data_IF_813386460567
#
_entry.id   IF_813386460567
#
_cell.length_a   1.000
_cell.length_b   1.000
_cell.length_c   1.000
_cell.angle_alpha   90.00
_cell.angle_beta   90.00
_cell.angle_gamma   90.00
#
_symmetry.space_group_name_H-M   'P 1'
#
loop_
_entity.id
_entity.type
_entity.pdbx_description
1 polymer ?
#
# COMPACT_ATOMS: atom_id res chain seq x y z
N UNK A 1 25.97 58.09 -16.66
CA UNK A 1 24.45 57.94 -15.37
C UNK A 1 24.57 56.10 -15.98
N UNK A 2 25.02 55.40 -15.05
CA UNK A 2 24.96 54.37 -14.70
C UNK A 2 23.22 53.25 -14.57
N UNK A 3 23.46 52.73 -15.64
CA UNK A 3 22.21 51.96 -15.63
C UNK A 3 22.72 50.89 -15.05
N UNK A 4 22.46 50.13 -13.88
CA UNK A 4 22.82 48.64 -13.07
C UNK A 4 21.43 47.85 -13.64
N UNK A 5 22.24 46.60 -14.16
CA UNK A 5 21.28 45.43 -14.23
C UNK A 5 21.52 44.72 -13.16
N UNK A 6 20.06 44.70 -12.44
CA UNK A 6 19.55 44.02 -11.57
C UNK A 6 19.29 42.22 -11.89
N UNK A 7 20.69 41.53 -11.43
CA UNK A 7 20.33 39.94 -12.01
C UNK A 7 19.26 39.83 -10.60
N UNK A 8 18.07 39.36 -10.91
CA UNK A 8 17.26 38.08 -9.85
C UNK A 8 17.79 37.13 -9.69
N UNK A 9 18.02 36.52 -8.67
CA UNK A 9 18.80 35.19 -8.44
C UNK A 9 17.57 34.40 -8.18
N UNK A 10 16.55 33.64 -9.02
CA UNK A 10 15.69 32.60 -8.49
C UNK A 10 16.36 31.71 -7.76
N UNK A 11 16.47 31.70 -5.94
CA UNK A 11 16.90 30.49 -5.44
C UNK A 11 16.08 29.73 -5.41
N UNK A 12 15.47 28.84 -6.57
CA UNK A 12 15.13 27.34 -6.66
C UNK A 12 14.78 26.97 -4.46
N UNK A 13 14.24 27.28 -3.51
CA UNK A 13 14.08 26.06 -3.10
C UNK A 13 13.82 24.62 -2.82
N UNK A 14 14.92 24.52 -3.49
CA UNK A 14 14.75 22.63 -3.09
C UNK A 14 14.29 22.17 -1.79
N UNK A 15 13.19 21.99 -1.20
CA UNK A 15 12.36 21.26 -0.26
C UNK A 15 13.31 19.71 -0.07
N UNK A 16 14.09 19.80 0.43
CA UNK A 16 14.40 18.47 0.35
C UNK A 16 13.70 17.53 1.60
N UNK A 17 12.75 17.00 1.26
CA UNK A 17 12.02 16.14 1.90
C UNK A 17 12.53 14.98 2.37
N UNK A 18 13.05 14.96 3.77
CA UNK A 18 14.38 13.18 4.01
C UNK A 18 12.71 12.53 4.16
N UNK A 19 13.33 11.47 3.08
CA UNK A 19 12.62 10.54 3.35
C UNK A 19 13.35 9.12 3.82
N UNK A 20 12.60 8.12 4.86
CA UNK A 20 13.20 7.05 5.35
C UNK A 20 14.46 6.49 4.56
N UNK A 21 14.25 6.75 2.92
CA UNK A 21 15.17 6.13 1.83
C UNK A 21 16.10 4.86 2.07
N UNK A 22 15.89 3.84 2.27
CA UNK A 22 15.79 2.88 3.07
C UNK A 22 15.62 1.65 1.48
N UNK A 23 15.47 2.51 0.50
CA UNK A 23 15.34 1.94 -0.71
C UNK A 23 14.17 0.11 -0.63
N UNK A 24 13.06 0.43 0.40
CA UNK A 24 12.19 -0.55 0.56
C UNK A 24 10.45 -0.12 0.40
N UNK A 25 9.84 -0.67 0.25
CA UNK A 25 8.09 -0.04 -0.06
C UNK A 25 8.46 0.72 -1.32
N UNK A 26 9.25 0.36 -2.37
CA UNK A 26 8.87 1.29 -3.65
C UNK A 26 7.63 1.42 -4.18
N UNK A 27 6.86 0.10 -3.97
CA UNK A 27 5.33 0.42 -4.02
C UNK A 27 4.39 0.05 -2.98
N UNK A 28 3.36 0.56 -2.55
CA UNK A 28 2.67 -0.09 -1.74
C UNK A 28 2.83 -1.80 -1.15
N UNK A 29 2.98 -2.53 0.18
CA UNK A 29 3.44 -3.27 0.11
C UNK A 29 1.97 -4.55 -0.17
N UNK A 30 2.83 -5.29 -0.60
CA UNK A 30 1.26 -6.40 -0.58
C UNK A 30 2.13 -7.91 0.47
N UNK A 31 0.65 -8.26 1.49
CA UNK A 31 1.33 -9.02 2.47
C UNK A 31 -0.04 -9.43 3.14
N UNK A 32 0.57 -10.80 3.70
CA UNK A 32 -0.71 -11.06 5.13
C UNK A 32 -0.31 -11.22 6.17
N UNK A 33 -1.70 -10.94 6.89
CA UNK A 33 -1.73 -10.40 8.70
C UNK A 33 -2.56 -11.47 9.44
N UNK A 34 -2.27 -12.14 10.48
CA UNK A 34 -3.29 -12.72 10.89
C UNK A 34 -4.53 -11.79 12.15
N UNK A 35 -4.14 -10.79 12.26
CA UNK A 35 -5.21 -10.03 13.06
C UNK A 35 -6.64 -9.64 13.02
N UNK A 36 -6.87 -9.87 11.81
CA UNK A 36 -8.57 -9.26 11.55
C UNK A 36 -8.98 -10.66 11.71
N UNK A 37 -8.39 -11.88 11.07
CA UNK A 37 -8.88 -12.88 11.37
C UNK A 37 -8.94 -14.03 13.08
N UNK A 38 -8.21 -13.85 13.35
CA UNK A 38 -7.52 -14.64 14.62
C UNK A 38 -7.34 -14.12 15.52
N UNK A 39 -7.35 -12.77 15.38
CA UNK A 39 -7.01 -11.72 16.54
C UNK A 39 -5.82 -12.35 17.78
N UNK A 40 -6.22 -12.45 19.05
CA UNK A 40 -5.45 -12.87 19.98
C UNK A 40 -6.02 -14.18 20.58
N UNK A 41 -6.14 -15.18 19.57
CA UNK A 41 -6.67 -16.23 19.84
C UNK A 41 -5.58 -17.04 19.69
N UNK A 42 -4.74 -17.28 21.01
CA UNK A 42 -3.57 -18.00 21.21
C UNK A 42 -3.60 -19.50 20.90
N UNK A 43 -4.66 -20.38 20.66
CA UNK A 43 -4.48 -21.40 20.55
C UNK A 43 -4.50 -21.89 18.86
N UNK A 44 -4.69 -21.16 18.20
CA UNK A 44 -4.95 -20.48 16.56
C UNK A 44 -3.70 -20.21 16.23
N UNK A 45 -2.69 -19.05 17.13
CA UNK A 45 -1.73 -18.39 17.18
C UNK A 45 -0.63 -19.50 17.26
N UNK A 46 -0.02 -19.94 16.61
CA UNK A 46 1.54 -20.86 16.44
C UNK A 46 1.95 -20.87 15.40
N UNK A 47 3.13 -21.53 15.21
CA UNK A 47 4.40 -22.26 14.45
C UNK A 47 3.53 -22.65 13.29
N UNK A 48 2.67 -24.17 13.30
CA UNK A 48 2.36 -24.46 12.71
C UNK A 48 1.34 -23.70 11.72
N UNK A 49 0.53 -23.19 12.44
CA UNK A 49 -0.21 -22.38 11.37
C UNK A 49 -0.06 -20.95 10.78
N UNK A 50 1.16 -20.46 11.08
CA UNK A 50 2.28 -19.65 10.17
C UNK A 50 3.13 -20.26 9.06
N UNK A 51 3.09 -21.41 8.95
CA UNK A 51 3.84 -22.28 7.94
C UNK A 51 2.98 -22.79 7.01
N UNK A 52 1.59 -23.32 7.43
CA UNK A 52 0.44 -23.43 6.35
C UNK A 52 0.10 -22.28 6.07
N UNK A 53 -0.26 -20.73 6.52
CA UNK A 53 -0.40 -19.84 5.42
C UNK A 53 0.10 -19.57 4.88
N UNK A 54 1.84 -19.78 5.12
CA UNK A 54 2.90 -19.27 4.06
C UNK A 54 3.20 -20.41 3.26
N UNK A 55 3.11 -21.48 3.32
CA UNK A 55 2.59 -22.50 2.11
C UNK A 55 1.32 -22.42 0.95
N UNK A 56 0.42 -22.00 1.78
CA UNK A 56 -1.03 -21.54 1.14
C UNK A 56 -0.58 -20.60 0.17
N UNK A 57 -0.19 -18.98 0.81
CA UNK A 57 0.13 -18.15 -0.23
C UNK A 57 1.16 -18.59 -1.44
N UNK A 58 2.02 -19.06 -1.12
CA UNK A 58 3.50 -19.40 -2.10
C UNK A 58 2.39 -20.44 -3.17
N UNK A 59 1.51 -21.02 -2.81
CA UNK A 59 0.81 -22.18 -4.28
C UNK A 59 -0.87 -21.73 -4.27
N UNK A 60 -0.93 -20.72 -3.72
CA UNK A 60 -2.58 -21.09 -4.32
C UNK A 60 -2.53 -19.36 -5.25
N UNK A 61 -1.30 -18.85 -5.53
CA UNK A 61 -1.64 -17.78 -6.91
C UNK A 61 -0.86 -16.33 -6.17
N UNK A 62 -1.43 -16.06 -4.24
CA UNK A 62 -0.99 -15.02 -4.03
C UNK A 62 0.62 -14.74 -4.40
N UNK A 63 1.41 -15.05 -4.27
CA UNK A 63 3.30 -15.10 -4.55
C UNK A 63 3.25 -14.52 -5.88
N UNK A 64 2.41 -15.32 -6.71
CA UNK A 64 2.75 -14.81 -8.23
C UNK A 64 1.93 -13.21 -8.20
N UNK A 65 0.96 -12.98 -7.99
CA UNK A 65 -0.06 -12.00 -7.73
C UNK A 65 0.84 -11.05 -7.00
N UNK A 66 2.14 -10.78 -6.27
CA UNK A 66 2.58 -9.65 -5.68
C UNK A 66 2.55 -10.07 -4.36
N UNK A 67 2.35 -10.73 -3.69
CA UNK A 67 2.22 -11.36 -1.96
C UNK A 67 3.53 -11.67 -1.65
N UNK A 68 3.96 -10.92 -0.80
CA UNK A 68 5.57 -11.24 -0.58
C UNK A 68 5.83 -11.34 0.88
N UNK A 69 4.82 -10.89 2.17
CA UNK A 69 4.88 -10.73 3.33
C UNK A 69 3.94 -11.85 4.37
N UNK A 70 4.59 -12.54 4.99
CA UNK A 70 3.66 -12.98 5.77
C UNK A 70 3.92 -12.78 7.26
N UNK A 71 3.18 -11.66 7.99
CA UNK A 71 3.74 -11.08 8.93
C UNK A 71 3.04 -11.60 10.16
N UNK A 72 3.45 -11.79 11.63
CA UNK A 72 3.05 -11.73 12.58
C UNK A 72 2.43 -10.66 13.10
N UNK A 73 1.62 -10.48 14.10
CA UNK A 73 0.79 -9.49 14.58
C UNK A 73 0.97 -9.95 16.25
N UNK A 74 0.39 -8.81 17.32
CA UNK A 74 0.60 -9.76 18.60
C UNK A 74 0.26 -10.40 18.98
N UNK A 75 0.73 -11.33 20.64
CA UNK A 75 0.18 -12.68 20.67
C UNK A 75 1.54 -13.67 20.59
N UNK A 76 2.24 -13.33 19.79
CA UNK A 76 3.35 -14.34 19.82
C UNK A 76 4.16 -14.68 20.51
N UNK A 77 4.71 -13.52 21.33
CA UNK A 77 5.11 -14.05 22.71
C UNK A 77 5.40 -14.58 23.51
N UNK A 78 5.99 -14.80 24.27
CA UNK A 78 5.94 -15.74 26.23
C UNK A 78 5.68 -14.21 27.29
N UNK A 79 5.22 -15.19 28.07
CA UNK A 79 4.83 -13.47 28.97
C UNK A 79 5.95 -13.26 29.54
N UNK A 80 7.11 -13.31 29.42
CA UNK A 80 9.04 -12.11 29.73
C UNK A 80 9.08 -12.70 29.06
N UNK A 81 10.60 -11.98 28.83
CA UNK A 81 11.95 -11.23 28.05
C UNK A 81 12.60 -12.78 28.81
N UNK A 82 13.34 -12.85 28.16
CA UNK A 82 14.85 -13.49 29.00
C UNK A 82 15.38 -13.54 30.09
N UNK A 83 15.67 -13.83 31.06
CA UNK A 83 16.33 -13.52 32.30
C UNK A 83 17.32 -12.88 32.46
N UNK A 84 18.27 -13.30 31.58
CA UNK A 84 19.89 -12.98 31.09
C UNK A 84 20.12 -11.95 30.49
N UNK A 85 19.26 -12.09 29.08
CA UNK A 85 19.62 -11.05 27.95
C UNK A 85 19.07 -10.24 28.02
N UNK A 86 17.54 -10.15 28.59
CA UNK A 86 16.21 -9.39 27.84
C UNK A 86 15.70 -9.40 26.72
N UNK A 87 16.27 -10.39 25.80
CA UNK A 87 15.60 -10.48 24.65
C UNK A 87 14.14 -10.72 24.73
N UNK A 88 12.71 -10.61 23.86
CA UNK A 88 12.01 -11.33 23.51
C UNK A 88 11.96 -12.73 23.17
N UNK A 89 11.44 -13.35 24.02
CA UNK A 89 11.30 -14.89 23.50
C UNK A 89 10.06 -15.00 23.06
N UNK A 90 9.86 -16.41 22.00
CA UNK A 90 8.44 -16.98 21.72
C UNK A 90 7.66 -17.68 22.94
N UNK A 91 6.52 -17.58 22.34
CA UNK A 91 5.68 -18.89 23.30
C UNK A 91 6.41 -20.00 23.05
N UNK A 92 7.25 -20.54 23.85
CA UNK A 92 8.11 -22.12 23.86
C UNK A 92 7.07 -23.20 23.47
N UNK A 93 5.94 -23.15 23.79
CA UNK A 93 4.91 -24.10 23.55
C UNK A 93 3.90 -24.09 22.03
N UNK A 94 3.95 -22.47 21.76
CA UNK A 94 3.36 -22.64 20.03
C UNK A 94 4.38 -21.92 19.23
N UNK A 95 5.68 -21.94 19.89
CA UNK A 95 6.95 -21.45 18.69
C UNK A 95 8.13 -22.10 19.47
N UNK A 96 8.15 -24.07 19.10
CA UNK A 96 8.65 -24.66 19.70
C UNK A 96 10.57 -24.62 19.04
N UNK A 97 10.28 -24.25 17.94
CA UNK A 97 11.58 -24.10 16.97
C UNK A 97 12.30 -22.30 17.24
N UNK A 98 11.08 -21.83 17.29
CA UNK A 98 11.80 -19.74 17.95
C UNK A 98 11.39 -19.92 16.58
N UNK A 99 11.42 -18.40 16.52
CA UNK A 99 10.96 -17.26 15.55
C UNK A 99 12.06 -17.24 14.28
N UNK A 100 13.50 -17.45 14.14
CA UNK A 100 14.41 -18.03 13.35
C UNK A 100 13.93 -19.04 12.79
N UNK A 101 13.63 -20.15 13.07
CA UNK A 101 13.55 -21.01 12.23
C UNK A 101 11.93 -20.68 11.20
N UNK A 102 11.16 -19.92 11.74
CA UNK A 102 9.92 -20.01 10.97
C UNK A 102 10.31 -18.92 10.38
N UNK A 103 10.80 -18.17 10.57
CA UNK A 103 11.86 -16.72 9.29
C UNK A 103 12.21 -17.31 8.16
N UNK A 104 13.26 -18.71 8.57
CA UNK A 104 13.84 -19.56 7.62
C UNK A 104 13.20 -20.18 7.03
N UNK A 105 12.24 -20.70 6.64
CA UNK A 105 11.10 -21.58 6.22
C UNK A 105 9.76 -20.63 5.44
N UNK A 106 9.85 -19.36 6.31
CA UNK A 106 9.23 -18.68 4.99
C UNK A 106 10.11 -18.31 3.98
N UNK A 107 11.63 -17.83 3.96
CA UNK A 107 12.25 -17.42 3.52
C UNK A 107 12.38 -18.35 2.11
N UNK A 108 12.35 -19.71 2.80
CA UNK A 108 12.63 -20.76 1.63
C UNK A 108 11.06 -21.10 0.62
N UNK A 109 10.35 -20.68 1.22
CA UNK A 109 9.37 -20.58 0.13
C UNK A 109 8.79 -19.19 -1.08
N UNK A 110 10.13 -18.68 -0.80
CA UNK A 110 10.67 -17.43 -1.88
C UNK A 110 9.94 -15.78 -1.27
N UNK A 111 9.20 -16.31 0.32
CA UNK A 111 8.70 -15.25 0.88
C UNK A 111 9.34 -14.29 1.61
N UNK A 112 8.80 -12.93 2.23
CA UNK A 112 9.42 -12.57 3.75
C UNK A 112 8.78 -12.50 4.44
N UNK A 113 9.56 -12.55 6.00
CA UNK A 113 9.11 -12.19 7.21
C UNK A 113 8.51 -11.14 7.82
N UNK A 114 7.24 -11.05 8.68
CA UNK A 114 7.56 -10.16 9.28
C UNK A 114 6.80 -9.61 10.39
N UNK A 115 7.22 -8.93 11.52
CA UNK A 115 7.03 -9.28 13.27
C UNK A 115 6.84 -8.00 13.45
N UNK A 116 5.89 -8.20 14.63
CA UNK A 116 5.08 -7.35 15.52
C UNK A 116 5.81 -7.03 17.10
N UNK A 117 5.93 -5.75 17.30
CA UNK A 117 6.10 -5.15 18.30
C UNK A 117 5.44 -3.80 18.77
N UNK A 118 5.88 -3.45 20.11
CA UNK A 118 5.35 -2.71 20.62
C UNK A 118 6.15 -1.22 21.52
N UNK A 119 5.84 0.00 21.01
CA UNK A 119 7.15 0.52 21.67
C UNK A 119 7.08 1.03 23.28
N UNK A 120 5.85 0.94 23.90
CA UNK A 120 5.50 0.60 25.12
C UNK A 120 6.02 -0.55 25.84
N UNK A 121 5.53 -0.24 27.09
CA UNK A 121 5.92 -1.40 28.29
C UNK A 121 5.08 -2.85 27.92
N UNK A 122 3.98 -2.55 27.56
CA UNK A 122 3.73 -3.59 27.11
C UNK A 122 2.65 -3.54 25.75
N UNK A 123 2.41 -4.63 25.17
CA UNK A 123 1.99 -4.63 24.13
C UNK A 123 0.38 -4.71 24.19
N UNK A 124 -0.68 -3.98 23.43
CA UNK A 124 -2.13 -4.15 23.34
C UNK A 124 -2.68 -5.29 24.01
N UNK A 125 -2.24 -6.11 24.01
CA UNK A 125 -2.81 -7.40 24.74
C UNK A 125 -2.07 -8.07 26.07
N UNK A 126 -1.43 -6.60 26.55
CA UNK A 126 -0.36 -7.74 28.15
C UNK A 126 0.53 -8.12 27.39
N UNK A 127 1.50 -8.46 26.68
CA UNK A 127 2.85 -8.81 26.45
C UNK A 127 3.91 -8.20 26.89
N UNK A 128 5.04 -8.59 26.49
CA UNK A 128 6.77 -7.36 26.89
C UNK A 128 6.46 -6.84 25.48
N UNK A 129 6.43 -5.35 25.97
CA UNK A 129 6.87 -4.33 25.41
C UNK A 129 8.36 -3.85 25.22
N UNK A 130 8.71 -2.75 24.13
CA UNK A 130 9.88 -2.38 23.34
C UNK A 130 10.48 -1.53 24.75
N UNK A 131 9.96 -0.30 25.06
CA UNK A 131 10.36 0.43 26.30
C UNK A 131 11.36 0.04 27.01
N UNK A 132 12.71 1.02 27.05
CA UNK A 132 14.29 0.11 27.20
C UNK A 132 15.04 -1.07 26.75
N UNK A 133 14.31 -1.17 25.59
CA UNK A 133 14.87 -2.67 24.71
C UNK A 133 14.66 -2.28 23.40
N UNK A 134 14.31 -1.12 22.70
CA UNK A 134 14.25 -0.53 21.03
C UNK A 134 15.87 -1.33 20.70
N UNK A 135 16.73 -0.72 21.04
CA UNK A 135 18.17 -1.31 20.61
C UNK A 135 18.22 -2.79 20.18
N UNK A 136 18.09 -3.75 21.63
CA UNK A 136 18.10 -5.19 21.45
C UNK A 136 16.81 -5.64 21.15
N UNK A 137 16.26 -5.29 20.93
CA UNK A 137 14.77 -5.73 19.75
C UNK A 137 15.18 -5.40 18.55
N UNK A 138 15.54 -4.53 17.95
CA UNK A 138 15.90 -4.07 16.79
C UNK A 138 17.52 -5.16 16.17
N UNK A 139 18.08 -5.39 16.97
CA UNK A 139 19.02 -6.24 16.76
C UNK A 139 18.71 -7.51 17.08
N UNK A 140 17.84 -8.34 17.75
CA UNK A 140 17.29 -9.64 17.85
C UNK A 140 15.88 -10.01 16.27
N UNK A 141 15.21 -8.65 15.95
CA UNK A 141 14.60 -9.19 14.70
C UNK A 141 16.06 -9.33 13.64
N UNK A 142 16.79 -8.86 13.63
CA UNK A 142 17.49 -8.82 12.02
C UNK A 142 18.40 -10.06 12.49
N UNK A 143 18.80 -10.49 13.96
CA UNK A 143 19.31 -11.63 14.27
C UNK A 143 18.44 -13.08 13.51
N UNK A 144 16.98 -12.67 13.84
CA UNK A 144 16.05 -13.57 13.55
C UNK A 144 15.86 -13.78 12.07
N UNK A 145 16.39 -12.76 11.05
CA UNK A 145 15.53 -12.73 10.13
C UNK A 145 14.51 -11.96 9.25
N UNK A 146 14.22 -11.28 10.38
CA UNK A 146 12.58 -10.21 9.81
C UNK A 146 12.92 -9.21 8.78
N UNK A 147 11.86 -9.19 7.98
CA UNK A 147 11.94 -8.80 7.04
C UNK A 147 10.87 -7.18 6.98
N UNK A 148 9.99 -7.34 7.72
CA UNK A 148 8.93 -6.33 7.90
C UNK A 148 8.93 -5.95 9.73
N UNK A 149 8.40 -4.78 10.08
CA UNK A 149 8.95 -4.80 11.58
C UNK A 149 7.45 -3.71 11.33
N UNK A 150 6.02 -4.23 12.05
CA UNK A 150 4.98 -3.06 12.64
C UNK A 150 5.34 -3.36 14.20
N UNK A 151 5.33 -1.68 14.52
CA UNK A 151 5.60 -1.09 15.50
C UNK A 151 4.26 -0.43 16.04
N UNK A 152 3.87 -1.01 17.13
CA UNK A 152 2.58 -0.90 18.11
C UNK A 152 2.99 0.46 19.13
N UNK A 153 2.12 1.20 19.71
CA UNK A 153 2.45 2.00 20.30
C UNK A 153 1.15 1.97 21.57
N UNK A 154 0.86 1.27 22.00
CA UNK A 154 0.23 1.06 23.68
C UNK A 154 0.76 1.17 24.91
N UNK A 155 0.65 1.39 25.74
CA UNK A 155 1.21 1.52 27.42
C UNK A 155 2.35 2.21 26.96
N UNK A 156 2.35 3.51 25.96
CA UNK A 156 3.40 4.40 25.96
C UNK A 156 2.83 6.08 26.14
N UNK A 157 3.89 7.15 26.49
CA UNK A 157 3.62 8.36 26.40
C UNK A 157 3.46 8.90 25.25
N UNK A 158 2.17 9.65 25.11
CA UNK A 158 2.09 10.18 23.51
C UNK A 158 3.13 11.20 22.96
N UNK A 159 3.63 11.82 24.17
CA UNK A 159 4.10 13.21 24.25
C UNK A 159 6.10 12.96 23.27
N UNK A 160 6.13 11.16 23.73
CA UNK A 160 7.32 10.63 23.60
C UNK A 160 7.41 9.51 22.69
N UNK A 161 6.41 9.39 22.00
CA UNK A 161 6.58 8.64 20.93
C UNK A 161 7.20 8.91 19.37
N UNK A 162 6.80 10.15 19.49
CA UNK A 162 8.03 10.81 17.97
C UNK A 162 9.49 10.10 18.22
N UNK A 163 10.23 10.41 19.39
CA UNK A 163 11.89 10.05 20.15
C UNK A 163 11.67 8.86 20.09
N UNK A 164 11.03 7.74 20.78
CA UNK A 164 10.84 6.14 20.59
C UNK A 164 10.73 5.35 19.08
N UNK A 165 9.67 5.96 17.87
CA UNK A 165 9.57 5.62 16.61
C UNK A 165 10.49 6.01 15.78
N UNK A 166 11.45 7.28 16.05
CA UNK A 166 12.64 7.79 15.67
C UNK A 166 13.69 6.75 15.79
N UNK A 167 14.06 6.55 17.70
CA UNK A 167 15.09 6.09 17.86
C UNK A 167 15.23 4.38 17.17
N UNK A 168 13.53 4.11 17.34
CA UNK A 168 13.36 2.51 16.59
C UNK A 168 13.94 1.87 15.57
N UNK A 169 13.56 3.16 14.52
CA UNK A 169 14.29 3.70 12.84
C UNK A 169 15.32 3.36 12.83
N UNK A 170 16.18 4.41 13.86
CA UNK A 170 17.32 4.20 13.74
C UNK A 170 18.40 2.80 13.88
N UNK A 171 17.98 2.25 15.26
CA UNK A 171 18.60 1.35 15.56
C UNK A 171 18.21 0.09 14.75
N UNK A 172 16.90 -0.06 13.98
CA UNK A 172 16.83 -1.11 12.96
C UNK A 172 17.49 -0.84 11.43
N UNK A 173 18.04 0.55 11.44
CA UNK A 173 18.88 0.94 10.09
C UNK A 173 20.24 0.16 10.13
N UNK A 174 20.79 0.43 11.87
CA UNK A 174 21.76 -0.14 12.50
C UNK A 174 22.33 -1.37 12.45
N UNK A 175 21.29 -2.06 11.99
CA UNK A 175 21.21 -3.81 12.29
C UNK A 175 22.14 -4.21 10.60
N UNK A 176 21.44 -3.35 10.04
CA UNK A 176 22.38 -3.22 8.27
C UNK A 176 21.69 -4.36 7.63
N UNK A 177 20.24 -5.26 8.56
CA UNK A 177 19.36 -5.98 7.75
C UNK A 177 18.23 -4.89 7.43
N UNK A 178 18.05 -4.69 5.74
CA UNK A 178 17.04 -4.48 5.47
C UNK A 178 15.54 -4.89 5.43
N UNK A 179 14.94 -4.07 6.86
CA UNK A 179 13.73 -4.24 7.20
C UNK A 179 12.30 -2.75 6.56
N UNK A 180 11.39 -3.70 6.40
CA UNK A 180 10.00 -2.42 6.13
C UNK A 180 9.83 -2.29 7.38
N UNK A 181 9.67 -0.62 7.83
CA UNK A 181 9.05 -0.10 8.94
C UNK A 181 8.11 0.65 9.18
N UNK A 182 6.69 -0.24 9.70
CA UNK A 182 5.17 -0.03 9.55
C UNK A 182 4.58 0.39 11.20
N UNK A 183 4.83 1.85 11.23
CA UNK A 183 4.53 2.70 12.49
C UNK A 183 3.23 3.24 12.52
N UNK A 184 2.43 2.91 14.10
CA UNK A 184 1.46 3.12 14.00
C UNK A 184 1.21 4.38 15.05
N UNK A 185 2.41 5.20 15.09
CA UNK A 185 2.20 6.30 15.93
C UNK A 185 1.40 7.48 15.36
N UNK A 186 0.65 7.54 14.38
CA UNK A 186 -0.81 8.72 14.07
C UNK A 186 -1.59 7.85 14.64
N UNK A 187 -2.26 6.87 14.89
CA UNK A 187 -3.25 6.37 15.15
C UNK A 187 -3.12 6.41 16.69
N UNK A 188 -2.46 6.48 17.55
CA UNK A 188 -2.26 7.04 18.58
C UNK A 188 -2.37 8.43 19.08
N UNK A 189 -1.98 9.16 18.44
CA UNK A 189 -2.37 10.82 18.47
C UNK A 189 -3.74 11.50 17.56
N UNK A 190 -4.44 10.32 16.78
CA UNK A 190 -5.38 10.32 16.39
C UNK A 190 -6.65 10.31 17.27
N UNK A 191 -6.81 9.11 18.35
CA UNK A 191 -7.37 9.15 19.16
C UNK A 191 -7.35 10.12 19.97
N UNK A 192 -6.10 10.96 20.48
CA UNK A 192 -6.18 11.97 21.10
C UNK A 192 -6.56 13.20 20.52
N UNK A 193 -6.85 13.26 19.58
CA UNK A 193 -7.21 14.53 18.59
C UNK A 193 -5.80 15.34 18.59
N UNK A 194 -4.59 14.80 18.55
CA UNK A 194 -3.39 15.27 18.03
C UNK A 194 -3.21 15.42 16.88
N UNK A 195 -2.58 16.93 16.62
CA UNK A 195 -2.55 17.24 14.93
C UNK A 195 -0.99 16.67 14.76
N UNK A 196 -1.01 15.39 13.56
CA UNK A 196 0.58 15.12 13.21
C UNK A 196 1.22 15.53 12.09
N UNK A 197 2.64 15.28 12.46
CA UNK A 197 3.96 15.77 11.50
C UNK A 197 3.99 14.87 10.65
N UNK A 198 3.07 15.03 9.39
CA UNK A 198 3.42 13.48 8.36
C UNK A 198 4.78 14.05 7.35
N UNK A 199 4.81 15.15 7.36
CA UNK A 199 6.42 15.57 6.65
C UNK A 199 7.88 15.01 7.62
N UNK A 200 7.46 14.43 8.78
CA UNK A 200 8.27 13.92 9.73
C UNK A 200 8.12 12.47 9.56
N UNK A 201 7.03 12.08 9.67
CA UNK A 201 6.92 10.09 9.70
C UNK A 201 7.09 10.18 8.37
N UNK A 202 6.91 10.65 6.99
CA UNK A 202 7.67 10.01 6.11
C UNK A 202 9.17 9.70 5.81
N UNK A 203 9.84 10.67 6.87
CA UNK A 203 11.14 10.60 6.95
C UNK A 203 11.53 9.40 7.96
N UNK A 204 11.41 8.66 8.96
CA UNK A 204 11.20 7.62 9.91
C UNK A 204 10.49 6.34 9.83
N UNK A 205 9.22 6.22 8.59
CA UNK A 205 8.28 5.13 8.60
C UNK A 205 8.49 4.75 7.07
N UNK A 206 8.26 3.54 6.65
CA UNK A 206 7.72 3.11 4.95
C UNK A 206 6.17 3.31 5.19
N UNK A 207 5.56 3.21 6.39
CA UNK A 207 4.39 3.48 6.36
C UNK A 207 3.73 3.63 7.26
N UNK A 208 2.51 3.77 7.41
CA UNK A 208 1.75 4.45 9.18
C UNK A 208 0.19 3.99 8.94
N UNK A 209 -0.29 3.52 9.83
CA UNK A 209 -1.23 3.57 10.45
C UNK A 209 -1.94 4.91 11.23
N UNK A 210 -3.14 5.14 10.68
CA UNK A 210 -3.75 6.22 11.56
C UNK A 210 -5.18 6.14 11.65
N UNK A 211 -5.86 5.44 11.62
CA UNK A 211 -7.59 5.83 11.85
C UNK A 211 -7.79 4.41 12.83
N UNK A 212 -8.78 4.25 13.34
CA UNK A 212 -9.14 2.77 14.49
C UNK A 212 -8.76 1.80 13.85
N UNK A 213 -8.69 0.24 14.27
CA UNK A 213 -8.95 -0.27 13.41
C UNK A 213 -9.77 -0.83 12.92
N UNK A 214 -9.59 -1.58 10.97
CA UNK A 214 -10.78 -1.72 10.83
C UNK A 214 -11.39 -3.23 11.17
N UNK A 215 -12.87 -3.20 10.68
CA UNK A 215 -13.50 -4.26 10.71
C UNK A 215 -14.40 -4.66 9.44
N UNK A 216 -14.38 -6.19 9.42
CA UNK A 216 -15.51 -6.84 8.20
C UNK A 216 -16.93 -6.31 8.39
N UNK A 217 -16.96 -4.67 8.07
CA UNK A 217 -18.37 -3.99 8.01
C UNK A 217 -18.02 -3.18 6.82
N UNK A 218 -18.87 -3.20 6.14
CA UNK A 218 -18.81 -2.15 5.00
C UNK A 218 -19.07 -0.45 4.99
N UNK A 219 -19.97 -0.26 6.66
CA UNK A 219 -19.53 1.50 6.80
C UNK A 219 -18.85 1.92 7.84
N UNK A 220 -18.14 0.80 8.29
CA UNK A 220 -17.21 0.83 9.05
C UNK A 220 -15.52 1.35 7.75
N UNK A 221 -15.37 0.64 7.22
CA UNK A 221 -14.32 0.68 5.93
C UNK A 221 -14.04 1.94 5.15
N UNK A 222 -15.74 2.20 4.74
CA UNK A 222 -16.03 3.12 3.99
C UNK A 222 -15.43 4.45 5.13
N UNK A 223 -16.07 5.05 6.41
CA UNK A 223 -15.29 5.71 7.42
C UNK A 223 -14.31 6.19 7.34
N UNK A 224 -13.36 5.12 7.38
CA UNK A 224 -12.13 4.99 7.30
C UNK A 224 -11.17 5.72 6.01
N UNK A 225 -11.99 5.64 4.59
CA UNK A 225 -11.82 6.55 3.52
C UNK A 225 -12.11 7.60 3.63
N UNK A 226 -13.35 8.06 4.23
CA UNK A 226 -14.11 9.45 4.06
C UNK A 226 -12.97 9.96 4.99
N UNK A 227 -12.79 9.61 6.22
CA UNK A 227 -11.66 9.89 7.54
C UNK A 227 -10.24 10.52 6.63
N UNK A 228 -9.35 9.20 5.72
CA UNK A 228 -8.15 9.99 5.09
C UNK A 228 -8.68 11.20 4.13
N UNK A 229 -9.86 11.61 3.42
CA UNK A 229 -10.21 12.27 2.56
C UNK A 229 -10.56 13.71 2.86
N UNK A 230 -11.13 13.53 4.27
CA UNK A 230 -11.21 14.87 4.97
C UNK A 230 -10.18 15.64 5.52
N UNK A 231 -9.25 14.52 6.13
CA UNK A 231 -8.29 15.14 7.05
C UNK A 231 -7.81 16.05 6.77
N UNK A 232 -6.74 17.01 7.57
CA UNK A 232 -5.92 17.67 7.19
C UNK A 232 -4.37 17.84 8.47
N UNK A 233 -3.03 18.01 7.39
CA UNK A 233 -2.96 18.04 5.99
C UNK A 233 -3.69 17.20 5.09
N UNK A 234 -3.69 17.20 3.76
CA UNK A 234 -3.90 16.33 2.84
C UNK A 234 -2.70 15.11 2.59
N UNK A 235 -3.45 13.96 3.15
CA UNK A 235 -2.63 12.80 3.38
C UNK A 235 -1.89 12.15 1.99
N UNK A 236 -3.10 12.44 0.73
CA UNK A 236 -2.39 12.06 -0.51
C UNK A 236 -0.85 13.28 -0.89
N UNK A 237 -0.50 14.14 -0.12
CA UNK A 237 0.89 14.31 0.01
C UNK A 237 1.29 14.12 0.36
N UNK A 238 1.50 12.77 1.54
CA UNK A 238 2.27 12.15 1.88
C UNK A 238 2.86 11.08 1.73
N UNK A 239 2.08 10.71 0.44
CA UNK A 239 2.06 9.02 -0.10
C UNK A 239 2.97 8.83 -1.33
N UNK A 240 4.01 7.66 -1.21
CA UNK A 240 4.96 7.51 -2.63
C UNK A 240 5.70 6.45 -2.42
N UNK A 241 6.57 6.72 -2.90
CA UNK A 241 7.64 5.60 -3.40
C UNK A 241 8.17 5.16 -2.12
N UNK A 242 8.19 4.58 -1.04
CA UNK A 242 8.79 3.98 0.65
C UNK A 242 8.42 4.71 1.40
N UNK A 243 6.96 5.35 1.50
CA UNK A 243 6.14 5.66 2.33
C UNK A 243 5.11 5.67 2.03
N UNK A 244 4.21 5.13 2.94
CA UNK A 244 2.80 4.83 2.40
C UNK A 244 1.41 5.41 3.72
N UNK A 245 0.41 6.04 3.22
CA UNK A 245 -0.63 5.81 4.17
C UNK A 245 -1.50 4.16 4.54
N UNK A 246 -1.61 4.10 5.31
CA UNK A 246 -2.26 2.53 5.56
C UNK A 246 -3.68 2.74 6.03
N UNK A 247 -4.63 2.26 5.83
CA UNK A 247 -5.97 2.51 6.20
C UNK A 247 -6.42 1.09 6.17
N UNK A 248 -5.18 0.71 6.97
CA UNK A 248 -5.43 -0.57 7.34
C UNK A 248 -5.95 -2.27 6.79
N UNK A 249 -5.54 -3.40 7.26
CA UNK A 249 -5.99 -4.94 6.79
C UNK A 249 -7.25 -4.82 6.19
N UNK A 250 -6.89 -5.67 4.65
CA UNK A 250 -8.15 -5.89 4.12
C UNK A 250 -9.04 -7.08 4.49
N UNK A 251 -9.85 -7.21 4.43
CA UNK A 251 -11.12 -7.42 5.69
C UNK A 251 -12.03 -8.94 4.47
N UNK A 252 -11.28 -8.91 3.35
CA UNK A 252 -11.86 -10.08 2.37
C UNK A 252 -11.82 -11.30 2.53
N UNK A 253 -12.60 -11.41 2.34
CA UNK A 253 -13.08 -13.01 2.61
C UNK A 253 -13.41 -13.52 4.33
N UNK A 254 -13.81 -12.22 5.00
CA UNK A 254 -14.04 -12.81 6.69
C UNK A 254 -15.27 -13.40 6.50
N UNK A 255 -15.83 -12.60 5.91
CA UNK A 255 -17.72 -13.34 5.80
C UNK A 255 -18.82 -12.47 6.14
N UNK A 256 -18.66 -11.37 6.81
CA UNK A 256 -19.50 -10.10 7.22
C UNK A 256 -20.57 -9.80 5.88
N UNK A 257 -19.32 -9.47 4.68
CA UNK A 257 -19.75 -8.77 3.61
C UNK A 257 -19.78 -9.56 2.16
N UNK A 258 -20.07 -9.08 1.48
CA UNK A 258 -20.75 -9.50 -0.35
C UNK A 258 -19.90 -9.53 -0.83
N UNK A 259 -19.32 -10.49 -1.69
CA UNK A 259 -18.02 -10.17 -2.78
C UNK A 259 -17.86 -8.58 -3.63
N UNK A 260 -19.82 -8.44 -4.04
CA UNK A 260 -19.56 -7.07 -4.57
C UNK A 260 -18.95 -5.78 -3.50
N UNK A 261 -19.08 -5.72 -2.22
CA UNK A 261 -18.31 -4.84 -0.93
C UNK A 261 -17.14 -5.28 -0.80
N UNK A 262 -16.47 -6.36 -1.10
CA UNK A 262 -15.21 -7.09 -1.06
C UNK A 262 -14.12 -6.19 -2.30
N UNK A 263 -14.92 -6.47 -3.24
CA UNK A 263 -14.24 -5.65 -4.75
C UNK A 263 -14.36 -4.13 -4.75
N UNK A 264 -15.58 -3.78 -4.31
CA UNK A 264 -15.44 -2.11 -3.67
C UNK A 264 -13.89 -1.75 -2.39
N UNK A 265 -13.98 -2.62 -1.60
CA UNK A 265 -12.79 -2.39 -0.84
C UNK A 265 -11.37 -2.29 -1.86
N UNK A 266 -11.46 -3.69 -2.41
CA UNK A 266 -10.38 -4.06 -2.79
C UNK A 266 -9.55 -2.35 -4.21
N UNK A 267 -11.38 -2.27 -4.64
CA UNK A 267 -10.79 -1.01 -5.61
C UNK A 267 -10.30 0.12 -5.02
N UNK A 268 -10.38 0.08 -4.18
CA UNK A 268 -10.73 1.65 -3.06
C UNK A 268 -9.26 1.56 -2.30
N UNK A 269 -8.56 1.00 -2.18
CA UNK A 269 -7.37 0.36 -1.43
C UNK A 269 -6.31 0.49 -2.51
N UNK A 270 -6.57 0.01 -3.94
CA UNK A 270 -5.59 0.08 -5.01
C UNK A 270 -6.26 1.87 -5.79
N UNK A 271 -7.06 2.24 -4.95
CA UNK A 271 -7.04 3.70 -5.69
C UNK A 271 -6.22 5.07 -4.72
N UNK A 272 -6.06 4.70 -3.53
CA UNK A 272 -5.56 5.02 -2.16
C UNK A 272 -4.29 4.66 -2.23
N UNK A 273 -3.52 3.79 -3.18
CA UNK A 273 -2.19 3.43 -3.16
C UNK A 273 -2.10 2.65 -1.67
N UNK A 274 -2.90 2.05 -1.13
CA UNK A 274 -2.80 1.77 0.40
C UNK A 274 -1.64 0.34 -0.02
N UNK A 275 -1.33 -0.26 1.09
CA UNK A 275 -0.89 -1.73 1.62
C UNK A 275 -1.83 -2.66 1.20
N UNK A 276 -1.53 -3.68 0.47
CA UNK A 276 -2.45 -4.81 0.09
C UNK A 276 -2.06 -5.73 1.13
N UNK A 277 -3.08 -5.42 2.33
CA UNK A 277 -2.24 -7.09 3.56
C UNK A 277 -3.55 -7.66 3.72
N UNK A 278 -3.61 -9.05 3.36
CA UNK A 278 -5.18 -9.72 3.37
C UNK A 278 -4.60 -10.59 4.80
N UNK A 279 -6.48 -9.98 5.22
CA UNK A 279 -6.29 -10.28 6.36
C UNK A 279 -7.60 -11.70 6.97
N UNK A 280 -8.03 -12.91 6.62
CA UNK A 280 -8.07 -13.83 6.29
C UNK A 280 -7.56 -15.38 6.02
N UNK A 281 -8.61 -16.43 6.24
CA UNK A 281 -7.64 -18.01 6.09
C UNK A 281 -7.36 -18.44 4.99
N UNK A 282 -5.99 -18.09 4.24
CA UNK A 282 -5.96 -18.33 3.15
C UNK A 282 -5.49 -20.31 2.68
N UNK A 283 -5.81 -20.52 4.01
CA UNK A 283 -6.42 -22.39 3.66
C UNK A 283 -7.38 -22.66 3.37
N UNK A 284 -8.56 -21.93 3.54
CA UNK A 284 -9.75 -22.30 3.41
C UNK A 284 -11.26 -21.60 2.89
N UNK A 285 -9.98 -20.03 2.36
CA UNK A 285 -10.95 -19.22 1.63
C UNK A 285 -11.40 -19.65 0.36
N UNK A 286 -12.40 -19.33 -0.28
CA UNK A 286 -13.37 -19.67 -1.52
C UNK A 286 -12.41 -19.15 -2.76
N UNK A 287 -12.86 -19.58 -3.78
CA UNK A 287 -12.16 -19.32 -5.06
C UNK A 287 -12.79 -17.67 -5.44
N UNK A 288 -13.90 -16.93 -5.22
CA UNK A 288 -14.17 -15.79 -5.21
C UNK A 288 -13.51 -15.14 -4.53
N UNK A 289 -12.95 -15.61 -3.16
CA UNK A 289 -12.65 -14.67 -2.43
C UNK A 289 -10.75 -14.70 -3.19
N UNK A 290 -10.16 -15.48 -3.38
CA UNK A 290 -8.88 -15.95 -4.26
C UNK A 290 -8.70 -14.69 -5.12
N UNK A 291 -9.89 -15.20 -6.16
CA UNK A 291 -9.72 -13.82 -7.18
C UNK A 291 -9.78 -12.96 -7.36
N UNK A 292 -10.61 -12.34 -6.35
CA UNK A 292 -10.41 -10.43 -5.98
C UNK A 292 -9.05 -10.48 -5.45
N UNK A 293 -8.93 -11.32 -4.65
CA UNK A 293 -6.89 -11.03 -3.92
C UNK A 293 -5.67 -10.68 -4.91
N UNK A 294 -6.21 -11.90 -5.63
CA UNK A 294 -5.00 -11.90 -6.94
C UNK A 294 -5.56 -11.19 -8.29
N UNK A 295 -6.46 -10.51 -8.56
CA UNK A 295 -7.04 -9.73 -9.76
C UNK A 295 -5.78 -8.45 -10.30
N UNK A 296 -5.07 -9.41 -11.04
CA UNK A 296 -3.92 -8.69 -11.69
C UNK A 296 -3.84 -6.80 -12.55
N UNK A 297 -4.84 -7.16 -13.06
CA UNK A 297 -5.40 -5.42 -13.18
C UNK A 297 -5.78 -4.74 -12.20
N UNK A 298 -6.65 -5.26 -11.43
CA UNK A 298 -6.30 -4.03 -9.63
C UNK A 298 -5.35 -3.72 -8.99
N UNK A 299 -4.48 -5.26 -9.16
CA UNK A 299 -2.97 -5.03 -8.44
C UNK A 299 -1.88 -3.79 -9.76
N UNK A 300 -2.38 -3.99 -10.40
CA UNK A 300 -1.63 -3.31 -11.79
C UNK A 300 -1.64 -1.67 -11.24
N UNK A 301 -3.11 -1.07 -10.95
CA UNK A 301 -3.15 -0.10 -10.60
C UNK A 301 -2.44 0.42 -9.02
N UNK A 302 -2.82 -0.61 -7.89
CA UNK A 302 -2.33 -0.23 -6.82
C UNK A 302 -0.75 -0.11 -6.40
N UNK A 303 0.59 -1.17 -7.48
CA UNK A 303 1.66 -1.40 -7.64
C UNK A 303 2.23 -0.47 -8.72
N UNK A 304 1.14 0.99 -9.15
CA UNK A 304 1.55 1.37 -10.24
C UNK A 304 3.04 2.22 -9.66
N UNK A 305 3.84 2.87 -10.46
CA UNK A 305 5.14 3.03 -9.77
C UNK A 305 5.00 4.89 -9.82
N UNK A 306 4.33 5.66 -10.29
CA UNK A 306 4.46 6.62 -9.94
C UNK A 306 4.08 6.80 -8.53
N UNK A 307 3.62 5.38 -7.72
CA UNK A 307 3.26 5.76 -6.28
C UNK A 307 1.98 7.14 -5.85
N UNK A 308 1.64 7.37 -6.60
CA UNK A 308 0.69 8.61 -6.47
C UNK A 308 -0.46 8.26 -6.03
N UNK A 309 -0.74 8.64 -4.61
CA UNK A 309 -2.02 8.15 -4.28
C UNK A 309 -3.21 9.28 -4.65
N UNK A 310 -4.34 8.56 -5.14
CA UNK A 310 -5.72 8.89 -5.43
C UNK A 310 -6.45 9.49 -4.50
N UNK A 311 -7.50 10.49 -5.04
CA UNK A 311 -8.31 11.30 -4.05
C UNK A 311 -9.85 10.79 -4.60
N UNK A 312 -10.89 11.62 -3.75
CA UNK A 312 -12.36 11.64 -4.14
C UNK A 312 -12.75 12.75 -5.37
N UNK A 313 -12.80 13.12 -6.51
CA UNK A 313 -13.18 13.76 -6.95
C UNK A 313 -14.64 14.40 -7.61
N UNK A 314 -15.50 13.21 -6.89
CA UNK A 314 -16.99 13.36 -6.78
C UNK A 314 -17.26 12.90 -6.02
N UNK A 315 -18.57 13.93 -5.52
CA UNK A 315 -19.55 13.15 -4.79
C UNK A 315 -21.01 13.47 -4.44
N UNK A 316 -21.71 13.04 -5.05
CA UNK A 316 -23.43 13.14 -5.28
C UNK A 316 -24.87 12.28 -4.41
N UNK A 317 -24.55 13.06 -2.97
CA UNK A 317 -25.24 11.58 -2.03
C UNK A 317 -24.40 10.49 -1.97
N UNK A 318 -24.60 9.68 -2.57
CA UNK A 318 -24.34 8.25 -2.00
C UNK A 318 -23.50 7.80 -3.29
N UNK A 319 -23.32 8.10 -4.01
CA UNK A 319 -22.49 8.22 -5.44
C UNK A 319 -21.34 8.95 -5.90
N UNK A 320 -20.11 8.03 -5.29
CA UNK A 320 -18.69 8.83 -5.67
C UNK A 320 -17.86 8.54 -6.77
N UNK A 321 -17.06 9.64 -7.16
CA UNK A 321 -16.06 9.02 -8.24
C UNK A 321 -14.33 9.81 -7.65
N UNK A 322 -13.79 8.15 -8.03
CA UNK A 322 -12.09 8.61 -7.30
C UNK A 322 -11.67 8.21 -8.46
N UNK A 323 -10.34 9.17 -8.16
CA UNK A 323 -9.63 8.57 -9.66
C UNK A 323 -7.98 8.74 -9.11
N UNK A 324 -7.34 8.11 -9.42
CA UNK A 324 -5.40 7.54 -9.24
C UNK A 324 -4.73 8.15 -10.89
N UNK A 325 -4.21 9.01 -10.92
CA UNK A 325 -2.76 8.82 -12.04
C UNK A 325 -2.33 7.71 -11.85
N UNK A 326 -1.60 7.38 -13.36
CA UNK A 326 -0.67 6.05 -13.07
C UNK A 326 0.08 6.43 -14.61
N UNK A 327 1.45 5.68 -14.81
CA UNK A 327 2.37 5.39 -15.45
C UNK A 327 1.46 5.93 -17.15
N UNK A 328 2.50 6.52 -17.87
CA UNK A 328 1.89 7.10 -19.42
C UNK A 328 1.02 7.84 -19.62
N UNK A 329 0.46 8.86 -18.84
CA UNK A 329 -0.63 9.70 -18.58
C UNK A 329 -2.45 9.06 -17.91
N UNK A 330 -2.37 7.56 -18.15
CA UNK A 330 -3.21 6.60 -17.72
C UNK A 330 -3.86 7.01 -16.59
N UNK A 331 -4.92 6.96 -16.17
CA UNK A 331 -5.67 7.16 -15.47
C UNK A 331 -6.41 6.18 -14.53
N UNK A 332 -6.59 5.59 -13.33
CA UNK A 332 -7.54 5.02 -12.60
C UNK A 332 -8.35 5.39 -12.14
N UNK A 333 -10.06 5.03 -12.34
CA UNK A 333 -11.14 5.77 -11.83
C UNK A 333 -12.32 4.83 -11.26
N UNK A 334 -12.17 4.85 -10.36
CA UNK A 334 -13.54 4.22 -9.50
C UNK A 334 -14.92 4.94 -9.41
N UNK A 335 -15.97 4.47 -9.51
CA UNK A 335 -16.96 4.53 -9.75
C UNK A 335 -17.81 4.10 -8.77
N UNK A 336 -18.30 4.32 -7.44
CA UNK A 336 -18.33 3.99 -6.34
C UNK A 336 -19.72 4.24 -5.94
N UNK A 337 -20.50 2.86 -5.48
CA UNK A 337 -21.80 3.44 -4.97
C UNK A 337 -22.03 2.88 -3.48
N UNK A 338 -22.43 3.94 -2.88
CA UNK A 338 -22.53 3.79 -1.14
C UNK A 338 -24.07 3.08 -1.03
N UNK A 339 -24.95 3.51 -2.03
CA UNK A 339 -26.63 3.06 -2.25
C UNK A 339 -27.19 2.18 -1.86
N UNK A 340 -28.03 2.34 -1.04
CA UNK A 340 -28.73 0.65 -1.05
C UNK A 340 -29.44 0.09 -2.49
N UNK A 341 -28.96 0.93 -3.25
CA UNK A 341 -29.74 0.86 -4.90
C UNK A 341 -28.97 0.83 -6.46
N UNK A 342 -28.66 0.15 -6.94
CA UNK A 342 -27.98 -0.02 -8.19
C UNK A 342 -28.47 1.50 -8.64
N UNK A 343 -27.17 1.95 -9.41
CA UNK A 343 -27.38 3.75 -9.80
C UNK A 343 -26.45 3.72 -11.13
N UNK A 344 -26.98 4.71 -11.97
CA UNK A 344 -25.66 4.90 -12.72
C UNK A 344 -24.93 6.22 -12.18
N UNK A 345 -23.51 5.94 -12.45
CA UNK A 345 -22.76 6.92 -12.36
C UNK A 345 -22.02 7.08 -13.51
N UNK A 346 -22.08 8.98 -13.67
CA UNK A 346 -21.90 9.36 -15.23
C UNK A 346 -20.08 9.98 -14.48
N UNK A 347 -18.82 9.99 -15.20
CA UNK A 347 -17.62 10.92 -15.66
C UNK A 347 -18.00 11.27 -16.87
N UNK A 348 -17.30 12.47 -16.65
CA UNK A 348 -16.87 13.62 -17.86
C UNK A 348 -15.72 13.99 -17.51
N UNK A 349 -15.22 14.74 -18.89
CA UNK A 349 -14.16 15.36 -18.89
C UNK A 349 -13.50 16.23 -17.54
N UNK A 350 -15.16 17.24 -17.74
CA UNK A 350 -14.51 18.19 -16.44
C UNK A 350 -14.40 17.33 -14.97
N UNK A 351 -15.13 16.44 -14.74
CA UNK A 351 -14.58 15.82 -13.22
C UNK A 351 -13.57 15.20 -13.44
N UNK A 352 -12.63 14.89 -14.20
CA UNK A 352 -11.36 14.57 -14.23
C UNK A 352 -10.58 15.24 -14.78
N UNK A 353 -10.98 16.50 -14.59
CA UNK A 353 -10.03 18.09 -15.26
C UNK A 353 -9.02 17.22 -16.56
N UNK A 354 -9.76 16.85 -17.81
CA UNK A 354 -8.60 16.94 -18.75
C UNK A 354 -9.67 17.75 -19.82
N UNK A 355 -8.16 18.41 -20.66
CA UNK A 355 -8.91 19.89 -20.71
C UNK A 355 -8.01 19.90 -22.44
N UNK A 356 -7.75 18.79 -22.91
CA UNK A 356 -6.70 19.01 -23.96
C UNK A 356 -7.57 18.23 -25.14
N UNK A 357 -9.16 17.48 -25.03
CA UNK A 357 -9.44 16.92 -25.97
C UNK A 357 -8.59 15.41 -26.11
N UNK A 358 -8.03 15.02 -25.17
CA UNK A 358 -7.31 13.71 -24.90
C UNK A 358 -8.19 12.70 -24.99
N UNK A 359 -8.24 11.10 -25.43
CA UNK A 359 -9.50 10.72 -25.76
C UNK A 359 -8.38 9.20 -25.28
N UNK A 360 -9.60 8.40 -24.33
CA UNK A 360 -8.84 7.44 -23.58
C UNK A 360 -9.28 5.88 -24.04
N UNK A 361 -8.37 4.83 -24.11
CA UNK A 361 -9.45 3.55 -24.24
C UNK A 361 -9.79 3.27 -23.20
N UNK A 362 -11.18 2.61 -22.63
CA UNK A 362 -11.47 2.51 -21.52
C UNK A 362 -11.14 0.39 -21.27
N UNK A 363 -10.91 0.61 -20.13
CA UNK A 363 -10.44 -0.89 -19.66
C UNK A 363 -11.47 -1.28 -18.60
N UNK A 364 -12.28 -1.83 -18.32
CA UNK A 364 -12.78 -2.39 -17.43
C UNK A 364 -12.14 -3.79 -15.94
N UNK A 365 -11.50 -3.42 -15.25
CA UNK A 365 -10.49 -4.20 -14.49
C UNK A 365 -11.26 -5.58 -13.61
N UNK A 366 -12.08 -5.29 -13.62
CA UNK A 366 -13.30 -6.83 -12.87
C UNK A 366 -13.50 -7.75 -13.85
N UNK A 367 -14.50 -7.04 -14.97
CA UNK A 367 -14.57 -7.59 -16.12
C UNK A 367 -13.46 -8.39 -16.98
N UNK A 368 -12.53 -7.46 -17.29
CA UNK A 368 -11.08 -7.49 -18.13
C UNK A 368 -11.62 -7.16 -19.65
N UNK A 369 -12.62 -6.11 -19.72
CA UNK A 369 -13.22 -5.86 -21.15
C UNK A 369 -13.00 -4.71 -21.57
N UNK A 370 -12.39 -3.98 -22.70
CA UNK A 370 -12.37 -3.46 -23.06
C UNK A 370 -13.72 -2.24 -23.69
N UNK A 371 -13.94 -1.67 -22.94
CA UNK A 371 -15.47 -1.02 -23.04
C UNK A 371 -15.89 0.39 -23.84
N UNK A 372 -14.47 0.27 -25.17
CA UNK A 372 -14.50 1.31 -26.13
C UNK A 372 -13.39 2.65 -25.58
N UNK A 373 -14.19 3.78 -26.49
CA UNK A 373 -13.23 5.08 -26.20
C UNK A 373 -14.27 5.86 -25.30
N UNK A 374 -13.33 6.33 -24.35
CA UNK A 374 -13.67 7.86 -23.66
C UNK A 374 -13.14 8.93 -24.47
N UNK A 375 -14.59 9.96 -25.20
CA UNK A 375 -14.57 11.03 -25.85
C UNK A 375 -14.78 12.01 -25.09
N UNK A 376 -15.78 11.95 -23.85
CA UNK A 376 -16.22 13.36 -23.28
C UNK A 376 -16.61 12.30 -21.34
N UNK A 377 -17.38 11.64 -21.87
CA UNK A 377 -18.10 11.24 -20.48
C UNK A 377 -18.19 9.31 -20.86
N UNK A 378 -18.26 8.81 -19.98
CA UNK A 378 -18.57 7.60 -19.54
C UNK A 378 -19.43 7.33 -18.67
N UNK A 379 -20.67 6.25 -18.74
CA UNK A 379 -21.52 5.95 -17.40
C UNK A 379 -21.38 4.51 -17.17
N UNK A 380 -21.49 4.54 -16.13
CA UNK A 380 -22.03 2.51 -15.80
C UNK A 380 -22.69 2.29 -14.78
N UNK A 381 -23.85 1.24 -14.77
CA UNK A 381 -24.61 1.22 -14.22
C UNK A 381 -24.10 0.49 -12.78
N UNK A 382 -23.89 0.87 -11.74
CA UNK A 382 -22.87 0.55 -10.63
C UNK A 382 -23.81 -0.25 -9.60
N UNK A 383 -23.47 -1.33 -8.66
CA UNK A 383 -24.19 -2.15 -8.02
C UNK A 383 -24.28 -1.80 -6.90
N UNK A 384 -25.45 -1.56 -5.86
CA UNK A 384 -25.36 -1.03 -4.18
C UNK A 384 -24.00 -1.63 -4.05
N UNK A 385 -23.90 -0.72 -3.00
CA UNK A 385 -22.25 -0.95 -2.50
C UNK A 385 -20.93 -1.64 -3.36
N UNK A 386 -21.75 -1.59 -4.73
CA UNK A 386 -20.17 -2.14 -5.50
C UNK A 386 -19.47 -0.86 -6.22
N UNK A 387 -18.82 -0.86 -7.02
CA UNK A 387 -17.56 -0.73 -7.78
C UNK A 387 -17.11 -0.99 -8.87
N UNK A 388 -17.58 0.44 -10.22
CA UNK A 388 -17.00 -0.30 -11.47
C UNK A 388 -15.46 0.68 -11.46
N UNK A 389 -14.45 0.02 -11.35
CA UNK A 389 -13.11 0.43 -11.44
C UNK A 389 -12.74 -0.20 -12.93
N UNK A 390 -12.51 1.25 -13.30
CA UNK A 390 -11.63 1.32 -15.14
C UNK A 390 -10.84 2.01 -15.01
N UNK A 391 -9.75 1.59 -15.98
CA UNK A 391 -8.24 2.27 -16.53
C UNK A 391 -8.81 2.63 -18.04
N UNK A 392 -8.40 4.21 -17.47
CA UNK A 392 -7.83 4.65 -19.26
C UNK A 392 -6.87 4.92 -18.96
N UNK A 393 -6.69 4.56 -20.38
CA UNK A 393 -5.19 4.84 -21.20
C UNK A 393 -5.38 5.79 -22.75
N UNK A 394 -4.23 6.43 -22.38
CA UNK A 394 -4.49 7.29 -23.51
C UNK A 394 -4.18 6.81 -24.73
N UNK A 395 -5.53 7.40 -25.17
CA UNK A 395 -4.90 7.02 -27.16
C UNK A 395 -4.07 8.15 -27.76
N UNK A 396 -2.62 7.39 -28.09
CA UNK A 396 -2.19 8.22 -29.18
C UNK A 396 -2.25 8.51 -30.23
N UNK A 397 -2.70 10.02 -30.38
CA UNK A 397 -2.85 10.30 -31.88
C UNK A 397 -1.69 10.08 -32.64
N UNK A 398 -1.06 9.62 -33.70
CA UNK A 398 -0.04 9.80 -34.37
C UNK A 398 -0.16 11.22 -35.15
N UNK A 399 0.63 11.80 -34.35
CA UNK A 399 0.48 13.59 -35.87
C UNK A 399 1.62 12.62 -37.05
N UNK A 400 0.88 12.28 -37.63
CA UNK A 400 1.25 12.10 -39.40
C UNK A 400 1.97 13.43 -39.74
N UNK A 401 3.04 14.06 -39.20
CA UNK A 401 3.70 15.14 -39.56
C UNK A 401 3.85 14.39 -41.26
N UNK A 402 2.77 15.31 -42.32
CA UNK A 402 3.51 15.20 -43.38
C UNK A 402 4.12 16.37 -43.62
N UNK A 403 5.10 16.23 -43.22
CA UNK A 403 6.48 17.08 -44.25
C UNK A 403 6.83 16.16 -45.44
N UNK A 404 6.53 16.80 -46.62
CA UNK A 404 6.79 16.13 -47.84
C UNK A 404 8.70 17.10 -47.81
N UNK A 405 9.46 16.30 -47.39
CA UNK A 405 10.69 16.56 -47.69
C UNK A 405 11.01 15.49 -49.03
N UNK A 406 10.83 15.97 -49.98
CA UNK A 406 11.24 15.17 -51.08
C UNK A 406 12.96 15.41 -51.13
N UNK A 407 13.64 14.60 -50.72
CA UNK A 407 14.70 14.32 -50.59
C UNK A 407 15.25 13.47 -52.14
N UNK A 408 15.62 14.20 -53.21
CA UNK A 408 15.80 13.86 -54.47
C UNK A 408 17.02 12.77 -54.24
N UNK A 409 17.28 11.70 -53.77
CA UNK A 409 18.44 10.72 -54.31
C UNK A 409 18.76 11.10 -55.67
N UNK A 410 19.58 11.36 -56.24
CA UNK A 410 20.36 11.89 -57.37
C UNK A 410 21.44 10.79 -57.38
N UNK A 411 21.74 9.61 -57.79
CA UNK A 411 22.52 8.15 -57.36
C UNK A 411 23.22 7.99 -59.38
N UNK A 412 24.25 9.05 -59.30
CA UNK A 412 25.40 9.04 -60.04
C UNK A 412 25.79 7.46 -59.84
N UNK A 413 25.74 6.43 -60.85
CA UNK A 413 26.09 5.54 -61.20
C UNK A 413 28.04 5.61 -61.47
N UNK A 414 28.74 5.50 -61.03
CA UNK A 414 30.02 5.06 -61.06
C UNK A 414 30.27 3.74 -61.84
N UNK A 415 30.88 3.61 -63.00
CA UNK A 415 30.96 2.46 -63.68
C UNK A 415 32.72 2.15 -63.02
N UNK A 416 32.91 0.97 -62.77
CA UNK A 416 33.78 0.43 -62.77
C UNK A 416 34.17 -0.46 -63.62
N UNK A 417 35.42 -0.42 -64.73
CA UNK A 417 35.25 -1.02 -65.68
C UNK A 417 36.28 -2.93 -65.11
N UNK A 418 36.46 -3.71 -65.47
CA UNK A 418 36.80 -4.86 -64.90
C UNK A 418 37.54 -5.20 -66.06
N UNK A 419 39.31 -5.29 -65.79
CA UNK A 419 40.17 -5.99 -66.99
C UNK A 419 40.14 -7.19 -66.15
N UNK A 420 39.91 -7.92 -67.61
CA UNK A 420 40.60 -9.12 -67.75
C UNK A 420 42.19 -9.53 -67.72
#
# INVERSE_FOLDING_TARGET
MKLLLSLILIINFFCFSFSLDNGLALTPIMAWNPWNKFGCETSLINETMFMEMAYAMASNGMANAGYQYINLDDCWFAKTRDNVTGQLIADPVRFPRGIGFLATYIHSLGLKFGIYGDIGTETCMGYPGSAGYLELDAKTFAEWGVDYVKMDGCNYPEDKMQEAYTQLGQYLKSTNRPMVYSCSWPTYAYVQNISMPFNYIEGICNLWREFQDITDNFDEWVKIIDEMEIMKPDRSGFAGPGHWNDPDMLEIGNGNQTNTEYKSMFSLWAILAAPLVAGNDLRTMDQETLDILINTDVIAVNQDPLGIQGSRVNKNGNLEIWKRPLVNNSIAVALFNRGPTSSNITITNDILNITNNQNYNIMDLWTHTSNGTFYNSFTAMVPSHGTVLIKLSPIVNEIVNHENHHIHFNFKKKHIPIKV
#
